data_IF_362947329411
#
_entry.id   IF_362947329411
#
_cell.length_a   1.000
_cell.length_b   1.000
_cell.length_c   1.000
_cell.angle_alpha   90.00
_cell.angle_beta   90.00
_cell.angle_gamma   90.00
#
_symmetry.space_group_name_H-M   'P 1'
#
loop_
_entity.id
_entity.type
_entity.pdbx_description
1 polymer ?
#
# COMPACT_ATOMS: atom_id res chain seq x y z
N UNK A 1 -32.10 22.69 20.13
CA UNK A 1 -31.98 21.02 20.62
C UNK A 1 -30.54 20.86 21.21
N UNK A 2 -30.07 21.23 22.37
CA UNK A 2 -28.75 21.06 22.73
C UNK A 2 -28.05 19.64 22.21
N UNK A 3 -26.92 19.60 21.39
CA UNK A 3 -26.70 18.18 21.31
C UNK A 3 -25.71 18.00 22.67
N UNK A 4 -25.76 16.80 23.52
CA UNK A 4 -25.90 16.13 24.23
C UNK A 4 -23.61 15.86 23.63
N UNK A 5 -23.13 16.57 24.35
CA UNK A 5 -21.83 16.25 24.61
C UNK A 5 -21.73 14.30 24.03
N UNK A 6 -21.31 13.97 23.29
CA UNK A 6 -20.92 12.19 22.64
C UNK A 6 -19.48 12.30 24.00
N UNK A 7 -20.26 11.34 25.79
CA UNK A 7 -19.10 11.14 26.32
C UNK A 7 -18.01 10.44 25.74
N UNK A 8 -17.12 11.21 26.28
CA UNK A 8 -15.51 10.76 25.90
C UNK A 8 -15.77 9.16 26.03
N UNK A 9 -14.68 8.54 24.88
CA UNK A 9 -14.59 7.03 25.24
C UNK A 9 -14.30 6.60 26.41
N UNK A 10 -14.77 5.55 26.82
CA UNK A 10 -14.13 4.77 28.27
C UNK A 10 -12.59 4.99 28.28
N UNK A 11 -12.34 5.52 29.27
CA UNK A 11 -10.88 5.33 29.60
C UNK A 11 -10.18 3.71 29.41
N UNK A 12 -10.68 3.03 30.22
CA UNK A 12 -9.92 1.23 29.60
C UNK A 12 -10.42 0.94 28.62
N UNK A 13 -11.49 1.41 27.80
CA UNK A 13 -11.49 0.95 26.11
C UNK A 13 -10.41 1.65 25.29
N UNK A 14 -9.89 3.07 25.76
CA UNK A 14 -9.24 3.64 25.31
C UNK A 14 -7.71 3.01 25.68
N UNK A 15 -7.58 2.61 26.32
CA UNK A 15 -6.02 2.11 26.67
C UNK A 15 -6.20 0.76 26.41
N UNK A 16 -7.28 0.01 26.26
CA UNK A 16 -6.50 -1.56 25.66
C UNK A 16 -6.31 -1.57 24.21
N UNK A 17 -7.18 -0.04 23.20
CA UNK A 17 -7.02 0.11 22.08
C UNK A 17 -5.39 0.77 21.89
N UNK A 18 -4.99 1.46 22.75
CA UNK A 18 -3.25 1.96 22.83
C UNK A 18 -2.76 1.14 23.11
N UNK A 19 -2.79 -0.02 24.37
CA UNK A 19 -1.74 -1.15 24.42
C UNK A 19 -1.64 -2.24 23.10
N UNK A 20 -2.87 -2.95 22.55
CA UNK A 20 -2.93 -3.47 21.28
C UNK A 20 -1.68 -2.61 20.30
N UNK A 21 -2.46 -1.45 20.51
CA UNK A 21 -1.80 -0.66 18.82
C UNK A 21 -0.32 -0.47 18.78
N UNK A 22 0.23 -0.51 20.46
CA UNK A 22 1.64 0.29 20.94
C UNK A 22 2.34 -1.17 21.34
N UNK A 23 1.74 -2.08 21.32
CA UNK A 23 2.47 -3.56 21.69
C UNK A 23 2.82 -3.31 23.43
N UNK A 24 3.55 -4.27 24.21
CA UNK A 24 3.88 -4.27 25.51
C UNK A 24 5.20 -2.92 25.48
N UNK A 25 4.87 -1.50 25.03
CA UNK A 25 5.67 -0.20 24.76
C UNK A 25 5.41 0.18 26.52
N UNK A 26 6.40 0.12 27.03
CA UNK A 26 6.57 0.51 28.64
C UNK A 26 6.98 1.94 29.01
N UNK A 27 7.82 2.37 28.18
CA UNK A 27 8.01 3.49 27.94
C UNK A 27 9.51 3.71 28.66
N UNK A 28 10.21 2.66 29.16
CA UNK A 28 11.27 2.41 29.14
C UNK A 28 12.43 2.66 28.36
N UNK A 29 12.74 3.25 27.25
CA UNK A 29 13.91 3.30 26.56
C UNK A 29 14.62 4.46 26.61
N UNK A 30 15.25 4.82 27.91
CA UNK A 30 15.54 6.09 27.99
C UNK A 30 17.16 6.70 27.50
N UNK A 31 17.14 7.51 26.46
CA UNK A 31 18.59 7.68 25.55
C UNK A 31 18.27 7.19 23.75
N UNK A 32 17.37 6.46 23.65
CA UNK A 32 17.30 5.65 22.30
C UNK A 32 16.47 6.34 21.11
N UNK A 33 16.62 7.22 19.92
CA UNK A 33 15.50 7.67 18.86
C UNK A 33 14.63 6.88 18.55
N UNK A 34 13.89 7.35 18.60
CA UNK A 34 12.36 7.00 18.50
C UNK A 34 11.83 6.90 17.09
N UNK A 35 11.65 6.24 16.39
CA UNK A 35 11.55 6.30 15.21
C UNK A 35 9.66 5.54 14.85
N UNK A 36 8.42 6.56 14.37
CA UNK A 36 7.04 5.82 13.94
C UNK A 36 6.75 5.42 13.02
N UNK A 37 6.89 4.21 12.76
CA UNK A 37 6.73 3.71 11.10
C UNK A 37 5.41 3.99 10.89
N UNK A 38 4.65 4.79 10.01
CA UNK A 38 2.88 4.74 9.99
C UNK A 38 3.08 4.01 8.26
N UNK A 39 1.86 2.78 8.48
CA UNK A 39 1.85 2.22 7.50
C UNK A 39 -0.07 1.24 7.25
N UNK A 40 -0.35 1.16 6.40
CA UNK A 40 -1.70 0.47 5.77
C UNK A 40 -2.03 -0.80 5.36
N UNK A 41 -2.43 -1.78 6.49
CA UNK A 41 -2.78 -3.16 5.75
C UNK A 41 -3.48 -3.34 4.68
N UNK A 42 -3.79 -2.07 4.06
CA UNK A 42 -4.82 -2.05 2.82
C UNK A 42 -4.04 -1.85 1.73
N UNK A 43 -3.19 -2.87 1.34
CA UNK A 43 -2.42 -3.45 0.52
C UNK A 43 -1.11 -3.74 0.81
N UNK A 44 -0.70 -5.10 0.52
CA UNK A 44 0.74 -5.67 1.68
C UNK A 44 1.96 -4.59 0.71
N UNK A 45 2.09 -4.19 0.22
CA UNK A 45 3.39 -3.19 -0.65
C UNK A 45 3.61 -2.07 0.61
N UNK A 46 2.78 -1.88 1.06
CA UNK A 46 3.01 -0.29 2.27
C UNK A 46 3.95 -0.90 3.28
N UNK A 47 3.16 -2.38 3.46
CA UNK A 47 3.29 -3.18 5.18
C UNK A 47 4.87 -3.41 4.18
N UNK A 48 5.25 -3.97 3.29
CA UNK A 48 6.71 -4.53 2.63
C UNK A 48 7.18 -3.66 2.84
N UNK A 49 7.12 -2.34 2.01
CA UNK A 49 8.02 -1.14 2.37
C UNK A 49 8.28 -0.44 4.05
N UNK A 50 7.12 -0.80 5.06
CA UNK A 50 7.63 -0.45 5.98
C UNK A 50 8.41 -1.31 7.22
N UNK A 51 8.18 -3.28 6.65
CA UNK A 51 9.02 -3.84 7.01
C UNK A 51 10.72 -3.54 6.35
N UNK A 52 10.85 -3.55 5.23
CA UNK A 52 11.96 -3.28 4.42
C UNK A 52 12.67 -2.09 5.54
N UNK A 53 12.53 -0.70 5.79
CA UNK A 53 12.54 0.36 6.30
C UNK A 53 13.06 -0.19 7.70
N UNK A 54 12.28 -0.61 8.13
CA UNK A 54 12.27 -1.23 9.76
C UNK A 54 13.98 -2.18 9.55
N UNK A 55 13.91 -3.11 8.88
CA UNK A 55 15.09 -4.05 8.54
C UNK A 55 16.33 -3.25 8.35
N UNK A 56 16.34 -1.92 7.87
CA UNK A 56 17.05 -1.39 7.51
C UNK A 56 18.00 -0.30 9.04
N UNK A 57 16.96 0.33 9.85
CA UNK A 57 18.01 0.55 10.82
C UNK A 57 18.66 0.12 11.81
N UNK A 58 19.26 1.26 12.59
CA UNK A 58 20.27 0.05 13.35
C UNK A 58 19.93 -0.18 14.60
N UNK A 59 20.05 -0.86 15.12
CA UNK A 59 19.76 -1.24 16.48
C UNK A 59 20.17 -0.18 17.89
N UNK A 60 20.40 0.96 17.35
CA UNK A 60 20.49 1.73 18.43
C UNK A 60 19.32 2.84 18.44
N UNK A 61 18.53 2.79 17.54
CA UNK A 61 16.96 3.30 17.60
C UNK A 61 15.96 2.23 17.72
N UNK A 62 15.13 3.07 18.57
CA UNK A 62 13.58 1.96 18.88
C UNK A 62 12.94 2.79 17.87
N UNK A 63 12.22 1.48 17.39
CA UNK A 63 11.25 1.79 16.37
C UNK A 63 10.00 0.62 16.49
N UNK A 64 8.79 1.92 16.01
CA UNK A 64 7.76 0.74 16.67
C UNK A 64 7.35 1.19 14.83
N UNK A 65 6.44 0.27 14.40
CA UNK A 65 5.34 0.02 12.98
C UNK A 65 4.09 -0.11 13.70
N UNK A 66 3.07 0.67 13.13
CA UNK A 66 1.83 1.15 13.18
C UNK A 66 1.16 0.98 12.13
N UNK A 67 0.19 0.39 11.47
CA UNK A 67 -0.56 -0.04 10.78
C UNK A 67 -1.98 0.72 11.52
N UNK A 68 -2.31 1.51 10.54
CA UNK A 68 -3.46 2.57 10.84
C UNK A 68 -4.80 2.12 11.42
N UNK A 69 -4.99 0.59 10.80
CA UNK A 69 -6.39 -0.27 11.01
C UNK A 69 -6.29 -0.88 12.47
N UNK A 70 -5.15 -1.28 12.90
CA UNK A 70 -4.93 -1.68 14.43
C UNK A 70 -5.59 -0.87 14.97
N UNK A 71 -5.72 0.58 14.70
CA UNK A 71 -6.03 1.38 15.42
C UNK A 71 -7.66 1.75 15.79
N UNK A 72 -8.51 0.58 15.29
CA UNK A 72 -9.87 0.61 15.10
C UNK A 72 -10.06 -1.02 15.65
N UNK A 73 -10.99 -1.36 16.10
CA UNK A 73 -12.10 -2.26 16.47
C UNK A 73 -11.25 -3.88 15.96
N UNK A 74 -11.13 -5.05 15.91
CA UNK A 74 -10.57 -5.76 15.26
C UNK A 74 -11.74 -6.43 13.93
N UNK A 75 -12.86 -6.76 14.11
CA UNK A 75 -14.34 -6.47 13.54
C UNK A 75 -14.18 -5.26 12.48
N UNK A 76 -14.13 -3.80 12.86
CA UNK A 76 -13.97 -2.74 11.81
C UNK A 76 -12.51 -2.70 11.00
N UNK A 77 -12.05 -2.95 11.41
CA UNK A 77 -10.36 -3.31 10.57
C UNK A 77 -10.92 -4.61 9.87
N UNK A 78 -11.30 -5.82 9.75
CA UNK A 78 -11.23 -6.57 9.48
C UNK A 78 -12.52 -6.48 7.73
N UNK A 79 -13.30 -5.82 8.70
CA UNK A 79 -14.50 -5.04 7.57
C UNK A 79 -14.61 -4.09 6.28
N UNK A 80 -13.39 -3.03 6.52
CA UNK A 80 -12.54 -2.48 6.05
C UNK A 80 -11.87 -3.21 4.69
N UNK A 81 -11.28 -3.98 5.16
CA UNK A 81 -9.90 -4.67 4.38
C UNK A 81 -10.89 -6.10 3.64
N UNK A 82 -11.96 -6.46 4.03
CA UNK A 82 -13.09 -7.12 3.47
C UNK A 82 -13.36 -6.03 2.18
N UNK A 83 -14.18 -4.98 2.46
CA UNK A 83 -14.84 -4.22 1.13
C UNK A 83 -13.60 -3.74 0.68
N UNK A 84 -12.67 -3.18 0.95
CA UNK A 84 -11.76 -3.04 0.17
C UNK A 84 -11.09 -3.79 -0.85
N UNK A 85 -11.15 -5.07 -0.52
CA UNK A 85 -10.78 -6.39 -1.18
C UNK A 85 -12.04 -6.24 -2.24
N UNK A 86 -13.17 -6.52 -2.08
CA UNK A 86 -14.33 -6.64 -2.50
C UNK A 86 -14.39 -5.34 -3.57
N UNK A 87 -14.02 -4.11 -3.49
CA UNK A 87 -13.69 -3.25 -4.40
C UNK A 87 -12.91 -3.35 -5.73
N UNK A 88 -11.50 -3.47 -5.05
CA UNK A 88 -10.63 -3.44 -6.12
C UNK A 88 -10.76 -5.48 -6.83
N UNK A 89 -11.27 -6.11 -6.47
CA UNK A 89 -11.88 -7.08 -7.38
C UNK A 89 -12.84 -7.14 -7.95
N UNK A 90 -14.10 -6.86 -7.70
CA UNK A 90 -15.54 -6.51 -8.50
C UNK A 90 -16.21 -5.39 -8.88
N UNK A 91 -14.85 -4.42 -8.18
CA UNK A 91 -15.90 -3.00 -9.28
C UNK A 91 -14.56 -1.79 -9.50
N UNK A 92 -13.76 -2.46 -9.98
CA UNK A 92 -12.39 -1.59 -10.31
C UNK A 92 -12.13 -0.22 -11.07
N UNK A 93 -13.35 -0.12 -11.46
CA UNK A 93 -14.07 1.14 -12.06
C UNK A 93 -14.27 2.15 -10.68
N UNK A 94 -15.30 1.73 -10.25
CA UNK A 94 -15.60 2.58 -8.92
C UNK A 94 -14.36 2.84 -8.16
N UNK A 95 -13.50 1.70 -7.68
CA UNK A 95 -12.02 2.23 -7.25
C UNK A 95 -11.51 3.16 -7.67
N UNK A 96 -11.23 3.12 -8.86
CA UNK A 96 -10.65 4.18 -10.29
C UNK A 96 -10.86 5.52 -9.63
N UNK A 97 -12.42 5.86 -9.95
CA UNK A 97 -12.91 6.93 -9.94
C UNK A 97 -12.88 7.61 -8.30
N UNK A 98 -13.31 6.78 -7.18
CA UNK A 98 -12.87 6.93 -5.91
C UNK A 98 -11.03 7.39 -5.58
N UNK A 99 -10.20 7.16 -6.31
CA UNK A 99 -9.21 7.27 -6.39
C UNK A 99 -8.40 8.41 -6.84
N UNK A 100 -9.36 8.89 -8.14
CA UNK A 100 -9.34 9.96 -8.83
C UNK A 100 -10.07 11.09 -8.64
N UNK A 101 -10.92 11.33 -7.15
CA UNK A 101 -10.93 12.64 -6.44
C UNK A 101 -10.06 13.57 -6.83
N UNK A 102 -10.43 14.48 -7.16
CA UNK A 102 -9.38 15.76 -6.88
C UNK A 102 -9.20 16.04 -5.46
N UNK A 103 -7.78 16.89 -5.25
CA UNK A 103 -7.36 17.46 -4.16
C UNK A 103 -8.32 18.27 -3.52
N UNK A 104 -9.21 18.87 -4.30
CA UNK A 104 -9.75 20.01 -3.30
C UNK A 104 -11.30 19.67 -2.92
N UNK A 105 -11.37 17.97 -3.22
CA UNK A 105 -12.52 17.47 -3.15
C UNK A 105 -11.92 16.56 -1.24
N UNK A 106 -11.23 16.34 -1.61
CA UNK A 106 -9.68 15.42 -0.44
C UNK A 106 -9.77 16.87 -0.01
N UNK A 107 -9.59 17.81 0.68
CA UNK A 107 -9.21 18.95 1.33
C UNK A 107 -10.58 18.93 2.02
N UNK A 108 -11.88 19.52 1.06
CA UNK A 108 -13.21 19.41 1.71
C UNK A 108 -13.49 18.53 3.10
N UNK A 109 -13.37 17.44 2.77
CA UNK A 109 -13.15 16.38 3.39
C UNK A 109 -12.25 16.50 4.59
N UNK A 110 -11.07 16.79 4.55
CA UNK A 110 -10.23 16.93 5.69
C UNK A 110 -9.90 18.17 6.66
N UNK A 111 -10.24 18.92 6.05
CA UNK A 111 -9.75 20.39 6.61
C UNK A 111 -11.18 21.16 7.13
N UNK A 112 -12.64 20.43 6.33
CA UNK A 112 -13.35 21.21 7.16
C UNK A 112 -14.12 21.11 8.36
N UNK A 113 -14.02 21.83 9.91
CA UNK A 113 -14.24 22.33 11.18
C UNK A 113 -15.91 21.38 11.18
N UNK A 114 -16.65 22.10 9.87
CA UNK A 114 -17.92 22.33 10.22
C UNK A 114 -18.51 20.49 10.71
N UNK A 115 -19.16 20.27 11.11
CA UNK A 115 -19.63 18.92 11.43
C UNK A 115 -20.61 18.61 9.73
N UNK A 116 -21.27 17.19 9.96
CA UNK A 116 -21.81 16.85 8.68
C UNK A 116 -22.78 17.40 8.01
N UNK A 117 -23.38 17.83 7.05
CA UNK A 117 -24.15 19.22 6.50
C UNK A 117 -25.62 18.29 7.02
N UNK A 118 -26.57 18.88 7.63
CA UNK A 118 -28.23 18.52 8.23
C UNK A 118 -28.32 17.50 7.61
N UNK A 119 -28.66 17.34 5.90
CA UNK A 119 -28.67 16.66 4.91
C UNK A 119 -28.53 15.03 5.25
N UNK A 120 -26.96 15.03 6.18
CA UNK A 120 -26.47 13.90 6.55
C UNK A 120 -26.46 13.09 7.72
N UNK A 121 -27.21 14.07 8.58
CA UNK A 121 -27.22 14.03 9.63
C UNK A 121 -29.12 12.94 9.88
N UNK A 122 -29.87 13.30 8.34
CA UNK A 122 -31.17 12.91 8.00
C UNK A 122 -30.66 11.37 7.74
N UNK A 123 -29.81 11.50 6.81
CA UNK A 123 -29.78 10.44 5.92
C UNK A 123 -28.77 8.97 7.46
N UNK A 124 -28.13 9.40 8.01
CA UNK A 124 -27.77 8.63 9.24
C UNK A 124 -28.80 8.03 10.02
N UNK A 125 -29.40 9.07 10.27
CA UNK A 125 -30.86 9.18 11.42
C UNK A 125 -31.35 7.84 10.58
N UNK A 126 -31.78 7.66 8.99
CA UNK A 126 -33.28 6.98 8.62
C UNK A 126 -32.31 5.63 8.57
N UNK A 127 -30.71 5.62 8.22
CA UNK A 127 -30.07 4.42 8.22
C UNK A 127 -30.60 3.61 9.42
N UNK A 128 -30.24 4.69 10.76
CA UNK A 128 -30.49 4.32 11.87
C UNK A 128 -31.43 3.52 12.59
N UNK A 129 -32.76 3.65 11.92
CA UNK A 129 -34.21 3.49 11.79
C UNK A 129 -34.05 2.41 11.49
N UNK A 130 -33.64 1.98 9.82
CA UNK A 130 -33.63 0.64 9.36
C UNK A 130 -32.96 -0.25 9.40
N UNK A 131 -31.57 -0.27 10.23
CA UNK A 131 -30.83 -1.24 11.18
C UNK A 131 -31.47 -1.52 12.09
N UNK A 132 -32.53 -1.04 13.03
CA UNK A 132 -33.24 -1.31 14.32
C UNK A 132 -34.49 -2.02 13.59
N UNK A 133 -35.22 -1.51 12.22
CA UNK A 133 -36.34 -2.55 11.91
C UNK A 133 -35.51 -4.04 11.50
N UNK A 134 -34.68 -4.17 11.03
CA UNK A 134 -34.22 -5.15 10.54
C UNK A 134 -33.38 -5.85 11.78
N UNK A 135 -33.83 -5.61 12.72
CA UNK A 135 -33.51 -6.48 13.47
C UNK A 135 -32.46 -6.72 14.26
N UNK A 136 -31.33 -6.12 13.64
CA UNK A 136 -30.05 -6.16 14.15
C UNK A 136 -29.86 -5.91 16.35
N UNK A 137 -29.29 -6.87 16.66
CA UNK A 137 -29.31 -7.17 18.22
C UNK A 137 -28.71 -6.27 18.79
N UNK A 138 -29.67 -5.27 19.46
CA UNK A 138 -29.18 -4.22 20.03
C UNK A 138 -28.40 -4.77 21.97
N UNK A 139 -27.37 -5.76 21.27
CA UNK A 139 -26.82 -6.42 23.21
C UNK A 139 -25.69 -5.78 23.13
N UNK A 140 -25.16 -5.45 24.19
CA UNK A 140 -24.24 -4.53 25.25
C UNK A 140 -23.27 -4.07 24.45
N UNK A 141 -23.35 -3.49 22.81
CA UNK A 141 -22.34 -2.70 22.87
C UNK A 141 -22.32 -1.94 21.84
N UNK A 142 -23.21 -0.61 22.53
CA UNK A 142 -23.51 0.07 21.54
C UNK A 142 -22.52 1.16 20.63
N UNK A 143 -20.98 1.03 21.38
CA UNK A 143 -20.04 1.29 21.16
C UNK A 143 -19.30 1.01 19.34
N UNK A 144 -19.40 -0.65 19.83
CA UNK A 144 -18.93 -1.62 18.74
C UNK A 144 -20.07 -1.47 17.22
N UNK A 145 -21.47 -1.41 17.33
CA UNK A 145 -22.43 -1.62 16.71
C UNK A 145 -22.45 -0.56 15.72
N UNK A 146 -21.99 0.55 16.21
CA UNK A 146 -21.53 2.30 15.57
C UNK A 146 -20.54 2.04 14.12
N UNK A 147 -19.65 1.21 14.59
CA UNK A 147 -18.62 1.05 13.85
C UNK A 147 -18.81 -0.18 12.47
N UNK A 148 -19.70 -1.26 13.14
CA UNK A 148 -19.64 -2.10 12.29
C UNK A 148 -21.25 -1.96 11.43
N UNK A 149 -21.97 -1.19 12.05
CA UNK A 149 -23.10 -0.29 11.22
C UNK A 149 -22.65 0.74 10.04
N UNK A 150 -21.76 1.49 10.37
CA UNK A 150 -21.06 2.64 9.42
C UNK A 150 -20.20 1.50 8.14
N UNK A 151 -19.78 0.89 8.63
CA UNK A 151 -19.49 0.05 7.45
C UNK A 151 -20.22 -0.68 6.90
N UNK A 152 -21.36 -1.68 7.28
CA UNK A 152 -22.32 -2.04 6.43
C UNK A 152 -22.61 -1.31 5.65
N UNK A 153 -23.14 0.07 6.08
CA UNK A 153 -23.55 1.46 5.17
C UNK A 153 -22.89 1.99 3.89
N UNK A 154 -21.25 1.75 4.00
CA UNK A 154 -20.06 1.84 3.11
C UNK A 154 -20.32 0.89 2.06
N UNK A 155 -20.53 -0.19 2.48
CA UNK A 155 -20.88 -1.08 1.83
C UNK A 155 -22.05 -1.06 1.07
N UNK A 156 -23.23 -1.35 1.92
CA UNK A 156 -24.43 -0.85 1.00
C UNK A 156 -24.51 0.11 0.13
N UNK A 157 -24.25 1.52 0.28
CA UNK A 157 -23.98 2.15 -0.31
C UNK A 157 -23.39 2.16 -1.77
N UNK A 158 -21.95 1.72 -1.72
CA UNK A 158 -20.89 1.23 -2.87
C UNK A 158 -21.77 -0.54 -3.40
N UNK A 159 -22.36 -0.43 -2.81
CA UNK A 159 -23.46 -1.59 -3.51
C UNK A 159 -24.61 -1.15 -4.28
N UNK A 160 -25.49 -0.20 -3.90
CA UNK A 160 -26.41 0.58 -4.08
C UNK A 160 -26.26 1.12 -5.34
N UNK A 161 -25.30 1.89 -5.90
CA UNK A 161 -24.66 3.11 -6.09
C UNK A 161 -24.15 2.38 -7.78
N UNK A 162 -23.88 1.19 -7.76
CA UNK A 162 -23.48 0.28 -8.85
C UNK A 162 -24.85 0.65 -9.50
N UNK A 163 -25.92 0.83 -9.12
CA UNK A 163 -27.27 0.82 -9.76
C UNK A 163 -28.03 1.35 -10.32
N UNK A 164 -27.85 3.17 -9.04
CA UNK A 164 -28.56 4.24 -9.26
C UNK A 164 -27.42 5.65 -9.39
N UNK A 165 -27.52 6.26 -11.10
CA UNK A 165 -26.49 7.16 -11.18
C UNK A 165 -26.70 8.99 -10.84
N UNK A 166 -27.89 8.44 -9.84
CA UNK A 166 -27.61 9.68 -9.25
C UNK A 166 -27.32 10.44 -8.37
N UNK A 167 -27.25 11.64 -8.52
CA UNK A 167 -25.89 12.42 -7.59
C UNK A 167 -25.98 12.64 -6.14
N UNK A 168 -26.74 12.05 -5.38
CA UNK A 168 -26.99 12.26 -3.81
C UNK A 168 -25.65 11.39 -2.72
N UNK A 169 -25.14 10.32 -3.89
CA UNK A 169 -24.41 9.36 -2.64
C UNK A 169 -22.99 9.99 -3.00
N UNK A 170 -22.50 10.62 -3.00
CA UNK A 170 -21.39 11.48 -3.11
C UNK A 170 -20.78 11.77 -1.69
N UNK A 171 -22.26 12.89 -1.01
CA UNK A 171 -22.28 13.32 0.03
C UNK A 171 -22.39 12.45 0.93
N UNK A 172 -22.90 11.19 0.94
CA UNK A 172 -23.19 10.27 2.10
C UNK A 172 -21.51 9.78 2.48
N UNK A 173 -20.72 9.83 0.85
CA UNK A 173 -19.53 8.96 1.15
C UNK A 173 -18.37 9.83 1.54
N UNK A 174 -18.56 11.14 1.65
CA UNK A 174 -17.70 12.15 1.88
C UNK A 174 -18.02 12.28 3.39
N UNK A 175 -18.67 12.12 3.97
CA UNK A 175 -19.55 11.73 5.37
C UNK A 175 -18.60 10.63 6.10
N UNK A 176 -19.09 9.58 5.64
CA UNK A 176 -18.55 8.50 6.32
C UNK A 176 -17.19 8.14 6.06
N UNK A 177 -16.51 8.79 5.03
CA UNK A 177 -15.15 8.99 5.22
C UNK A 177 -14.26 9.90 5.50
N UNK A 178 -14.87 11.04 6.21
CA UNK A 178 -14.74 11.84 6.83
C UNK A 178 -15.09 10.94 8.43
N UNK A 179 -15.99 10.62 8.54
CA UNK A 179 -15.66 10.07 10.29
C UNK A 179 -15.17 9.40 10.21
N UNK A 180 -14.59 8.23 9.54
CA UNK A 180 -13.89 7.29 9.37
C UNK A 180 -12.15 8.00 9.66
N UNK A 181 -11.93 9.07 9.09
CA UNK A 181 -10.70 9.80 9.03
C UNK A 181 -10.64 10.55 11.03
N UNK A 182 -11.65 11.42 11.08
CA UNK A 182 -11.65 11.76 12.71
C UNK A 182 -11.60 10.74 13.98
N UNK A 183 -12.23 10.03 13.36
CA UNK A 183 -12.02 8.58 14.23
C UNK A 183 -10.73 8.00 14.55
N UNK A 184 -9.79 7.91 13.61
CA UNK A 184 -8.64 7.20 13.40
C UNK A 184 -7.60 8.40 13.91
N UNK A 185 -7.88 9.97 13.48
CA UNK A 185 -7.20 10.71 13.97
C UNK A 185 -7.10 11.08 15.47
N UNK A 186 -8.57 11.01 16.26
CA UNK A 186 -8.69 11.17 17.79
C UNK A 186 -8.30 9.86 18.59
N UNK A 187 -7.63 8.24 17.76
CA UNK A 187 -6.82 7.55 18.27
C UNK A 187 -5.39 7.69 17.83
N UNK A 188 -5.23 8.15 16.35
CA UNK A 188 -3.38 8.16 16.63
C UNK A 188 -2.30 9.36 17.61
N UNK A 189 -3.53 10.22 17.61
CA UNK A 189 -2.63 10.93 18.23
C UNK A 189 -2.53 11.24 19.75
N UNK A 190 -3.49 10.15 20.65
CA UNK A 190 -2.22 9.79 21.94
C UNK A 190 -1.39 8.52 21.72
N UNK A 191 -1.43 8.02 20.45
CA UNK A 191 -0.55 7.01 20.45
C UNK A 191 1.05 7.62 19.74
N UNK A 192 1.06 8.72 18.98
CA UNK A 192 1.95 9.68 18.71
C UNK A 192 2.32 10.04 20.06
N UNK A 193 1.15 10.72 20.80
CA UNK A 193 2.09 11.27 22.69
C UNK A 193 2.44 10.14 23.07
N UNK A 194 1.93 8.99 23.04
CA UNK A 194 2.61 8.10 24.13
C UNK A 194 3.94 7.32 24.21
N UNK A 195 3.91 7.08 22.69
CA UNK A 195 4.98 6.44 21.95
C UNK A 195 5.90 8.11 21.75
N UNK A 196 5.95 8.94 21.82
CA UNK A 196 6.55 10.65 21.49
C UNK A 196 7.61 10.33 20.60
N UNK A 197 7.74 10.28 19.15
CA UNK A 197 8.59 9.64 18.08
C UNK A 197 9.74 11.23 18.01
N UNK A 198 10.66 10.69 17.78
CA UNK A 198 11.32 11.71 17.58
C UNK A 198 11.42 12.12 15.57
N UNK A 199 11.27 11.18 14.95
CA UNK A 199 10.29 11.51 13.35
C UNK A 199 9.25 10.22 13.39
N UNK A 200 8.43 10.60 12.28
CA UNK A 200 7.50 10.00 11.83
C UNK A 200 7.85 9.56 10.36
N UNK A 201 7.28 8.77 10.33
CA UNK A 201 7.87 8.11 8.73
C UNK A 201 6.62 7.36 8.39
N UNK A 202 5.56 7.72 7.04
CA UNK A 202 4.70 7.04 6.74
C UNK A 202 5.20 6.70 4.97
N UNK A 203 4.45 5.13 5.05
CA UNK A 203 4.64 4.41 3.67
C UNK A 203 3.34 4.62 3.04
N UNK A 204 2.10 5.09 3.33
CA UNK A 204 1.22 5.04 2.70
C UNK A 204 0.37 6.53 2.96
N UNK A 205 -0.05 7.15 1.99
CA UNK A 205 -0.87 8.29 1.90
C UNK A 205 -1.81 9.03 3.08
N UNK A 206 -2.88 8.06 3.46
CA UNK A 206 -3.91 8.57 4.50
C UNK A 206 -3.26 8.73 5.78
N UNK A 207 -2.03 7.61 6.62
CA UNK A 207 -1.40 7.78 7.76
C UNK A 207 -0.39 8.81 7.70
N UNK A 208 0.17 9.29 6.49
CA UNK A 208 1.09 10.83 6.24
C UNK A 208 0.19 12.06 6.20
N UNK A 209 -0.84 11.99 5.82
CA UNK A 209 -1.69 12.83 5.71
C UNK A 209 -2.23 13.02 7.56
N UNK A 210 -2.83 11.88 8.12
CA UNK A 210 -3.09 12.02 9.38
C UNK A 210 -1.94 12.48 10.13
N UNK A 211 -0.60 12.31 10.08
CA UNK A 211 0.46 12.61 10.61
C UNK A 211 0.61 14.44 10.59
N UNK A 212 0.38 14.83 9.11
CA UNK A 212 0.80 16.12 8.88
C UNK A 212 -0.56 16.99 9.05
N UNK A 213 -1.99 16.37 9.25
CA UNK A 213 -3.12 17.03 10.15
C UNK A 213 -2.61 17.90 11.64
N UNK A 214 -1.94 16.50 12.13
CA UNK A 214 -1.74 16.17 13.37
C UNK A 214 -0.40 17.42 14.40
N UNK A 215 0.58 17.96 13.47
CA UNK A 215 1.44 18.52 12.99
C UNK A 215 0.90 20.23 13.07
N UNK A 216 0.26 20.50 11.74
CA UNK A 216 -0.23 21.61 11.22
C UNK A 216 -1.34 22.32 12.62
N UNK A 217 -1.85 21.01 13.79
CA UNK A 217 -2.50 21.41 14.99
C UNK A 217 -1.49 21.60 16.02
N UNK A 218 -0.37 21.55 16.04
CA UNK A 218 0.30 21.47 17.12
C UNK A 218 0.64 20.42 17.74
N UNK A 219 -0.32 19.33 17.48
CA UNK A 219 -0.77 18.13 18.35
C UNK A 219 0.70 16.58 18.47
N UNK A 220 1.23 17.23 17.34
CA UNK A 220 2.37 16.29 16.91
C UNK A 220 3.54 17.47 16.70
N UNK A 221 4.90 17.05 17.04
CA UNK A 221 6.28 18.05 16.64
C UNK A 221 6.95 17.03 15.91
N UNK A 222 7.07 15.62 15.92
CA UNK A 222 7.78 15.34 15.17
C UNK A 222 8.25 15.72 13.81
N UNK A 223 9.01 15.67 12.78
CA UNK A 223 9.16 15.19 11.65
C UNK A 223 8.49 14.73 10.78
N UNK A 224 8.21 14.95 9.80
CA UNK A 224 7.61 13.82 8.90
C UNK A 224 7.75 13.33 7.47
N UNK A 225 8.04 12.17 7.22
CA UNK A 225 8.71 11.61 6.45
C UNK A 225 7.41 10.66 5.33
N UNK A 226 7.23 11.16 4.29
CA UNK A 226 6.46 10.78 3.47
C UNK A 226 7.20 9.71 2.66
N UNK A 227 6.71 8.21 2.37
CA UNK A 227 7.60 7.41 1.54
C UNK A 227 6.68 6.70 0.69
N UNK A 228 7.06 7.11 -0.61
CA UNK A 228 6.23 7.01 -1.79
C UNK A 228 6.44 5.51 -2.63
N UNK A 229 5.58 4.73 -2.63
CA UNK A 229 5.82 3.33 -2.86
C UNK A 229 5.54 2.83 -4.74
N UNK A 230 4.97 3.86 -5.29
CA UNK A 230 4.33 4.20 -6.47
C UNK A 230 5.39 5.08 -7.58
N UNK A 231 5.32 4.49 -8.86
CA UNK A 231 6.36 5.52 -9.95
C UNK A 231 5.67 6.70 -10.00
N UNK A 232 5.00 7.35 -9.63
CA UNK A 232 4.24 8.84 -9.49
C UNK A 232 3.75 9.32 -8.61
N UNK A 233 3.38 10.67 -8.12
CA UNK A 233 2.89 11.00 -7.23
C UNK A 233 1.20 11.40 -7.33
N UNK A 234 0.45 10.63 -6.57
CA UNK A 234 -1.12 10.74 -6.69
C UNK A 234 -1.12 12.21 -5.82
N UNK A 235 -2.50 12.77 -5.60
CA UNK A 235 -2.11 14.36 -4.90
C UNK A 235 -2.61 14.85 -3.72
N UNK A 236 -2.57 13.25 -3.38
CA UNK A 236 -3.19 12.86 -2.15
C UNK A 236 -1.93 12.77 -0.79
N UNK A 237 -0.83 13.03 -1.63
CA UNK A 237 0.87 12.57 -1.03
C UNK A 237 0.67 13.99 -0.40
N UNK A 238 0.23 15.24 -1.17
CA UNK A 238 0.59 16.89 -1.31
C UNK A 238 0.59 17.32 -0.18
N UNK A 239 0.78 17.32 0.85
CA UNK A 239 0.17 17.38 2.52
C UNK A 239 1.42 18.30 2.93
N UNK A 240 0.76 19.69 3.47
CA UNK A 240 1.70 20.68 4.09
C UNK A 240 2.60 20.63 5.14
N UNK A 241 2.22 19.64 6.11
CA UNK A 241 2.61 19.28 7.53
C UNK A 241 4.08 18.30 7.33
N UNK A 242 4.04 17.14 5.86
CA UNK A 242 5.23 16.35 5.59
C UNK A 242 6.51 17.48 5.11
N UNK A 243 8.03 17.18 5.91
CA UNK A 243 8.98 17.90 6.09
C UNK A 243 9.63 17.39 4.30
N UNK A 244 9.94 15.71 4.37
CA UNK A 244 10.34 14.76 3.63
C UNK A 244 10.01 14.29 2.37
N UNK A 245 9.73 14.01 1.46
CA UNK A 245 8.85 13.28 0.50
C UNK A 245 10.37 12.15 0.13
N UNK A 246 10.46 10.73 0.24
CA UNK A 246 10.97 9.54 -0.47
C UNK A 246 10.02 9.11 -1.58
N UNK A 247 11.24 9.29 -2.93
CA UNK A 247 10.26 9.31 -4.02
C UNK A 247 10.67 7.63 -4.73
N UNK A 248 10.27 7.38 -5.62
CA UNK A 248 10.68 5.87 -6.24
C UNK A 248 11.84 5.97 -7.13
N UNK A 249 11.64 7.48 -7.59
CA UNK A 249 12.64 7.35 -9.08
C UNK A 249 13.08 9.34 -9.26
N UNK A 250 14.22 9.61 -9.72
CA UNK A 250 14.50 11.01 -10.07
C UNK A 250 13.46 11.68 -11.05
N UNK A 251 12.99 10.88 -11.95
CA UNK A 251 11.83 11.38 -13.35
C UNK A 251 11.08 11.83 -12.51
N UNK A 252 10.75 11.91 -11.14
CA UNK A 252 9.47 12.62 -10.55
C UNK A 252 9.57 13.07 -9.58
N UNK A 253 10.91 13.92 -9.72
CA UNK A 253 11.31 14.90 -8.34
C UNK A 253 10.77 15.99 -8.83
N UNK A 254 10.68 16.90 -7.92
CA UNK A 254 9.72 18.31 -8.31
C UNK A 254 7.47 18.04 -8.22
N UNK A 255 7.50 17.42 -8.37
CA UNK A 255 6.06 16.88 -8.60
C UNK A 255 5.02 17.42 -7.08
N UNK A 256 5.92 17.33 -6.01
CA UNK A 256 5.23 17.59 -4.84
C UNK A 256 5.93 19.71 -4.54
N UNK A 257 7.25 19.77 -4.90
CA UNK A 257 8.17 20.91 -4.31
C UNK A 257 7.07 21.95 -5.02
N UNK A 258 6.64 22.30 -6.56
CA UNK A 258 5.78 22.52 -6.69
C UNK A 258 4.79 23.61 -6.21
N UNK A 259 4.13 22.65 -5.44
CA UNK A 259 3.00 23.30 -4.67
C UNK A 259 3.43 23.23 -2.92
N UNK A 260 4.74 22.72 -2.29
CA UNK A 260 5.05 22.76 -1.16
C UNK A 260 6.28 23.35 -1.51
N UNK A 261 7.18 24.27 -1.79
CA UNK A 261 8.29 24.54 -1.72
C UNK A 261 9.06 24.19 -0.26
N UNK A 262 8.92 24.36 1.07
CA UNK A 262 9.22 23.65 2.13
C UNK A 262 9.66 22.30 1.89
N UNK A 263 9.09 21.63 1.61
CA UNK A 263 9.34 19.74 1.27
C UNK A 263 10.35 19.57 0.84
N UNK A 264 11.39 19.00 1.13
CA UNK A 264 12.36 18.28 0.42
C UNK A 264 12.01 16.93 -0.08
N UNK A 265 11.93 17.16 -1.51
CA UNK A 265 12.05 15.60 -2.02
C UNK A 265 13.36 15.07 -2.39
N UNK A 266 13.75 13.88 -2.19
CA UNK A 266 14.77 12.49 -2.41
C UNK A 266 14.72 11.81 -3.32
N UNK A 267 14.84 11.38 -4.55
CA UNK A 267 15.12 10.02 -5.34
C UNK A 267 15.56 9.05 -3.96
N UNK A 268 14.81 8.23 -3.23
CA UNK A 268 15.73 7.09 -2.69
C UNK A 268 15.35 5.53 -3.00
N UNK A 269 14.59 5.68 -4.13
CA UNK A 269 13.76 4.01 -4.68
C UNK A 269 12.77 3.66 -4.03
N UNK A 270 11.91 3.09 -3.89
CA UNK A 270 11.34 2.34 -3.23
C UNK A 270 11.92 1.68 -2.05
N UNK A 271 11.53 1.60 -1.07
CA UNK A 271 12.18 0.70 0.31
C UNK A 271 11.79 -1.10 -0.10
N UNK A 272 13.10 -1.82 -0.61
CA UNK A 272 13.07 -3.17 -0.51
C UNK A 272 13.81 -3.79 0.81
N UNK A 273 13.28 -4.72 0.75
CA UNK A 273 13.89 -6.33 1.96
C UNK A 273 14.96 -6.34 1.35
N UNK A 274 16.10 -6.49 2.47
CA UNK A 274 17.82 -6.45 2.22
C UNK A 274 18.30 -7.56 1.63
N UNK A 275 17.23 -8.43 1.18
CA UNK A 275 17.86 -9.32 0.18
C UNK A 275 17.85 -8.99 -1.05
N UNK A 276 17.54 -8.08 -1.29
CA UNK A 276 17.34 -7.47 -2.73
C UNK A 276 18.57 -7.01 -3.09
N UNK A 277 19.39 -6.16 -1.90
CA UNK A 277 20.99 -6.02 -1.89
C UNK A 277 21.80 -6.81 -1.82
N UNK A 278 21.91 -8.32 -1.82
CA UNK A 278 22.85 -9.53 -1.55
C UNK A 278 23.20 -9.91 -2.89
N UNK A 279 23.98 -9.52 -3.69
CA UNK A 279 24.26 -10.00 -4.78
C UNK A 279 24.18 -11.54 -5.37
N UNK A 280 23.55 -12.06 -6.02
CA UNK A 280 23.40 -13.57 -7.06
C UNK A 280 22.95 -13.69 -8.37
N UNK A 281 23.72 -14.54 -9.25
CA UNK A 281 23.57 -14.53 -10.26
C UNK A 281 22.45 -15.29 -10.45
N UNK A 282 21.78 -15.31 -11.97
CA UNK A 282 20.44 -15.89 -12.15
C UNK A 282 20.84 -17.44 -11.59
N UNK A 283 22.04 -17.92 -12.37
CA UNK A 283 22.56 -19.76 -12.45
C UNK A 283 21.99 -19.54 -10.88
N UNK A 284 22.66 -19.55 -9.73
CA UNK A 284 22.21 -19.57 -8.58
C UNK A 284 20.97 -19.59 -7.97
N UNK A 285 20.34 -18.55 -8.37
CA UNK A 285 19.04 -18.59 -7.86
C UNK A 285 18.20 -20.13 -8.73
N UNK A 286 18.37 -20.33 -9.90
CA UNK A 286 18.02 -21.24 -10.63
C UNK A 286 18.12 -22.78 -10.08
N UNK A 287 19.66 -23.02 -9.33
CA UNK A 287 20.14 -23.81 -8.92
C UNK A 287 19.40 -23.75 -7.38
N UNK A 288 19.04 -22.49 -6.79
CA UNK A 288 18.82 -22.89 -5.18
C UNK A 288 16.77 -23.06 -5.59
N UNK A 289 17.09 -23.21 -6.34
CA UNK A 289 15.00 -23.00 -6.63
C UNK A 289 15.24 -24.79 -7.61
N UNK A 290 16.00 -24.89 -7.44
CA UNK A 290 16.10 -26.55 -8.55
C UNK A 290 15.21 -26.44 -10.30
N UNK A 291 15.96 -25.55 -10.68
CA UNK A 291 15.20 -25.05 -12.04
C UNK A 291 16.26 -24.93 -12.81
N UNK A 292 15.69 -25.75 -14.02
CA UNK A 292 16.66 -25.71 -15.08
C UNK A 292 17.83 -24.51 -15.78
N UNK A 293 18.87 -24.92 -16.03
CA UNK A 293 19.73 -23.80 -15.93
C UNK A 293 19.40 -22.82 -17.37
N UNK A 294 19.08 -23.55 -18.34
CA UNK A 294 18.31 -23.12 -19.80
C UNK A 294 17.26 -23.34 -19.83
N UNK A 295 17.05 -22.15 -20.71
CA UNK A 295 15.54 -21.99 -21.34
C UNK A 295 15.35 -20.81 -20.84
N UNK A 296 13.79 -19.88 -21.32
CA UNK A 296 12.95 -19.42 -20.77
C UNK A 296 12.41 -19.43 -19.49
N UNK A 297 12.58 -18.69 -18.45
CA UNK A 297 11.68 -18.82 -17.23
C UNK A 297 10.58 -17.54 -17.11
N UNK A 298 9.38 -17.61 -16.79
CA UNK A 298 8.61 -16.49 -16.47
C UNK A 298 7.73 -16.27 -15.31
N UNK A 299 8.09 -15.61 -14.70
CA UNK A 299 7.53 -15.27 -13.12
C UNK A 299 6.39 -14.51 -13.49
N UNK A 300 5.31 -15.46 -13.26
CA UNK A 300 4.06 -14.91 -12.96
C UNK A 300 2.83 -14.35 -11.94
N UNK A 301 2.84 -13.14 -11.65
CA UNK A 301 2.63 -12.60 -10.34
C UNK A 301 1.04 -11.84 -10.26
N UNK A 302 0.72 -12.65 -9.22
CA UNK A 302 -0.97 -12.54 -8.89
C UNK A 302 -1.08 -11.02 -7.96
N UNK A 303 0.23 -10.51 -6.97
CA UNK A 303 0.69 -9.78 -6.22
C UNK A 303 0.35 -10.65 -5.21
N UNK A 304 -0.55 -9.93 -3.95
CA UNK A 304 -0.72 -10.28 -2.57
C UNK A 304 -2.21 -10.86 -2.64
N UNK A 305 -2.82 -10.38 -3.67
CA UNK A 305 -4.26 -10.70 -4.03
C UNK A 305 -4.31 -11.87 -4.81
N UNK A 306 -3.41 -12.32 -5.89
CA UNK A 306 -3.65 -13.61 -6.75
C UNK A 306 -4.41 -12.76 -7.86
N UNK A 307 -4.55 -11.97 -8.46
CA UNK A 307 -5.42 -11.44 -9.48
C UNK A 307 -4.97 -11.98 -10.65
N UNK A 308 -5.75 -12.51 -11.34
CA UNK A 308 -5.55 -13.07 -12.92
C UNK A 308 -4.36 -13.91 -13.14
N UNK A 309 -4.09 -14.48 -11.88
CA UNK A 309 -2.14 -15.13 -11.96
C UNK A 309 -2.61 -16.11 -12.78
N UNK A 310 -3.87 -16.85 -12.58
CA UNK A 310 -4.59 -18.44 -13.05
C UNK A 310 -4.73 -18.68 -14.59
N UNK A 311 -5.99 -17.32 -14.96
CA UNK A 311 -5.80 -16.87 -16.46
C UNK A 311 -4.78 -16.54 -17.36
N UNK A 312 -3.56 -15.49 -16.50
CA UNK A 312 -2.47 -15.73 -17.42
C UNK A 312 -1.55 -16.73 -17.61
N UNK A 313 -1.46 -17.78 -16.51
CA UNK A 313 -1.00 -18.76 -16.44
C UNK A 313 -1.32 -19.96 -17.80
N UNK A 314 -2.67 -19.79 -17.65
CA UNK A 314 -3.86 -20.50 -18.90
C UNK A 314 -3.33 -20.14 -20.14
N UNK A 315 -3.63 -18.90 -20.18
CA UNK A 315 -2.81 -18.61 -21.95
C UNK A 315 -1.88 -18.78 -22.01
N UNK A 316 -0.76 -18.55 -21.46
CA UNK A 316 0.81 -19.17 -21.49
C UNK A 316 0.79 -20.65 -21.50
N UNK A 317 0.36 -21.48 -21.36
CA UNK A 317 0.06 -22.81 -21.45
C UNK A 317 -0.30 -22.97 -22.39
N UNK A 318 -1.23 -22.34 -23.50
CA UNK A 318 -2.24 -22.92 -24.76
C UNK A 318 -1.21 -23.37 -25.82
N UNK A 319 0.34 -22.40 -25.84
CA UNK A 319 1.12 -22.41 -26.95
C UNK A 319 2.18 -23.95 -26.39
N UNK A 320 2.11 -24.98 -27.38
CA UNK A 320 3.05 -26.34 -26.81
C UNK A 320 4.43 -25.46 -26.36
N UNK A 321 5.53 -24.88 -27.27
CA UNK A 321 6.71 -24.82 -26.88
C UNK A 321 6.74 -23.32 -26.21
N UNK A 322 5.98 -23.41 -25.36
CA UNK A 322 5.87 -22.00 -24.47
C UNK A 322 6.95 -22.34 -23.38
N UNK A 323 7.26 -21.11 -22.40
CA UNK A 323 8.65 -20.71 -21.88
C UNK A 323 7.74 -22.16 -20.27
N UNK A 324 8.87 -22.08 -19.43
CA UNK A 324 8.39 -22.47 -18.34
C UNK A 324 7.73 -21.40 -17.37
N UNK A 325 7.15 -21.86 -16.43
CA UNK A 325 6.64 -20.64 -16.00
C UNK A 325 6.32 -21.15 -14.36
N UNK A 326 6.66 -19.91 -13.73
CA UNK A 326 6.56 -19.72 -12.12
C UNK A 326 5.22 -19.19 -11.70
N UNK A 327 4.59 -19.80 -11.22
CA UNK A 327 3.08 -18.73 -10.78
C UNK A 327 3.15 -18.52 -9.02
N UNK A 328 2.68 -17.43 -8.97
CA UNK A 328 2.56 -16.99 -7.31
C UNK A 328 1.33 -16.42 -7.20
N UNK A 329 0.38 -17.09 -6.72
CA UNK A 329 -0.90 -17.03 -6.44
C UNK A 329 -1.31 -16.11 -5.32
N UNK A 330 -0.37 -15.18 -4.47
CA UNK A 330 -0.15 -14.84 -3.22
C UNK A 330 -1.00 -15.48 -1.89
N UNK A 331 -2.60 -14.75 -2.03
CA UNK A 331 -2.85 -15.28 -0.24
C UNK A 331 -4.36 -15.95 -0.96
N UNK A 332 -4.49 -16.10 -2.35
CA UNK A 332 -5.60 -16.68 -2.80
C UNK A 332 -5.53 -17.95 -3.27
N UNK A 333 -6.38 -18.49 -2.37
CA UNK A 333 -6.99 -20.22 -2.54
C UNK A 333 -7.72 -20.70 -3.72
N UNK A 334 -9.07 -19.44 -3.94
CA UNK A 334 -9.06 -19.82 -5.39
C UNK A 334 -7.94 -20.16 -6.60
N UNK A 335 -7.33 -18.70 -6.96
CA UNK A 335 -6.15 -18.91 -8.10
C UNK A 335 -5.74 -19.90 -7.93
N UNK A 336 -4.96 -20.34 -6.34
CA UNK A 336 -4.05 -21.24 -6.28
C UNK A 336 -4.74 -22.87 -6.52
N UNK A 337 -5.79 -23.17 -6.21
CA UNK A 337 -6.66 -24.32 -6.49
C UNK A 337 -6.63 -24.35 -8.27
N UNK A 338 -6.94 -23.53 -8.81
CA UNK A 338 -6.90 -23.23 -10.31
C UNK A 338 -5.83 -23.60 -10.45
N UNK A 339 -4.47 -23.13 -10.63
CA UNK A 339 -3.15 -23.35 -10.95
C UNK A 339 -2.79 -24.61 -10.40
N UNK A 340 -3.33 -25.30 -9.16
CA UNK A 340 -2.48 -26.57 -8.94
C UNK A 340 -3.44 -27.89 -10.33
N UNK A 341 -4.84 -27.27 -10.80
CA UNK A 341 -5.79 -28.25 -11.54
C UNK A 341 -4.11 -27.97 -12.99
N UNK A 342 -4.01 -26.71 -13.37
CA UNK A 342 -2.99 -26.53 -14.96
C UNK A 342 -1.77 -26.96 -14.62
N UNK A 343 -1.10 -27.32 -13.10
CA UNK A 343 0.42 -28.07 -13.16
C UNK A 343 0.20 -28.91 -12.92
N UNK A 344 -1.09 -29.81 -12.68
CA UNK A 344 -1.19 -31.50 -12.96
C UNK A 344 -1.55 -31.75 -14.47
N UNK A 345 -1.72 -30.94 -15.56
CA UNK A 345 -1.46 -31.06 -16.56
C UNK A 345 -0.90 -30.59 -17.58
N UNK A 346 0.38 -29.99 -16.49
CA UNK A 346 1.31 -29.53 -17.55
C UNK A 346 2.70 -29.08 -16.61
N UNK A 347 2.97 -30.43 -16.14
CA UNK A 347 4.24 -30.95 -14.86
C UNK A 347 5.17 -30.06 -14.85
N UNK A 348 5.64 -30.64 -16.07
CA UNK A 348 7.40 -29.80 -16.92
C UNK A 348 7.23 -28.76 -17.05
N UNK A 349 5.92 -27.84 -17.16
CA UNK A 349 6.16 -26.76 -17.53
C UNK A 349 5.50 -25.51 -16.52
N UNK A 350 4.62 -25.64 -15.45
CA UNK A 350 4.19 -24.67 -14.61
C UNK A 350 5.00 -25.53 -13.33
N UNK A 351 5.05 -24.26 -12.15
CA UNK A 351 5.96 -24.55 -11.10
C UNK A 351 5.15 -23.56 -10.30
N UNK A 352 3.92 -23.92 -9.00
CA UNK A 352 3.01 -23.34 -8.50
C UNK A 352 3.63 -23.27 -7.30
N UNK A 353 4.37 -22.04 -7.01
CA UNK A 353 4.89 -21.77 -5.52
C UNK A 353 4.15 -21.41 -4.18
N UNK A 354 4.40 -21.70 -3.22
CA UNK A 354 3.98 -21.21 -1.52
C UNK A 354 4.16 -20.11 -1.96
N UNK A 355 3.45 -19.03 -0.65
CA UNK A 355 3.83 -17.69 -0.40
C UNK A 355 5.17 -17.52 0.51
N UNK A 356 6.10 -16.80 -0.26
CA UNK A 356 7.60 -16.56 0.22
C UNK A 356 7.93 -15.57 0.54
N UNK A 357 8.83 -15.02 1.40
CA UNK A 357 9.54 -14.01 2.08
C UNK A 357 10.27 -13.63 1.02
N UNK A 358 10.83 -14.85 0.20
CA UNK A 358 12.46 -14.53 -0.67
C UNK A 358 12.38 -14.29 -2.10
N UNK A 359 11.29 -13.40 -2.13
CA UNK A 359 10.98 -13.05 -3.98
C UNK A 359 12.30 -12.88 -5.23
N UNK A 360 13.02 -12.09 -4.34
CA UNK A 360 14.56 -11.99 -4.97
C UNK A 360 15.00 -13.40 -5.57
N UNK A 361 15.04 -14.25 -4.88
CA UNK A 361 15.20 -15.38 -5.51
C UNK A 361 14.41 -15.93 -6.86
N UNK A 362 13.29 -15.48 -6.97
CA UNK A 362 12.55 -16.11 -8.05
C UNK A 362 12.36 -15.16 -8.98
N UNK A 363 12.20 -13.87 -8.99
CA UNK A 363 13.07 -12.69 -9.64
C UNK A 363 14.17 -12.85 -10.16
N UNK A 364 15.12 -13.17 -9.62
CA UNK A 364 16.71 -13.20 -10.41
C UNK A 364 16.59 -14.86 -11.29
N UNK A 365 15.33 -15.54 -10.88
CA UNK A 365 15.85 -16.85 -11.76
C UNK A 365 15.22 -16.86 -13.12
N UNK A 366 14.25 -15.77 -13.04
CA UNK A 366 13.16 -15.52 -13.93
C UNK A 366 13.89 -14.54 -15.11
N UNK A 367 13.59 -14.72 -16.09
CA UNK A 367 13.71 -13.79 -17.77
C UNK A 367 12.92 -12.55 -17.89
N UNK A 368 11.77 -13.16 -17.84
CA UNK A 368 10.38 -11.25 -17.71
C UNK A 368 9.54 -11.89 -16.48
N UNK A 369 9.05 -11.05 -16.14
CA UNK A 369 7.82 -11.08 -14.85
C UNK A 369 6.49 -10.59 -15.65
N UNK A 370 5.33 -10.98 -15.34
CA UNK A 370 4.19 -10.62 -15.64
C UNK A 370 3.06 -11.02 -14.90
N UNK A 371 2.25 -10.14 -14.72
CA UNK A 371 1.31 -9.25 -13.72
C UNK A 371 0.95 -8.62 -13.96
N UNK A 372 0.26 -7.92 -12.31
CA UNK A 372 -0.27 -6.17 -12.17
C UNK A 372 0.90 -5.82 -11.33
N UNK A 373 1.01 -4.33 -12.37
CA UNK A 373 2.53 -3.69 -11.82
C UNK A 373 1.83 -2.91 -10.76
N UNK A 374 2.08 -3.19 -9.74
CA UNK A 374 1.81 -2.42 -8.42
C UNK A 374 3.40 -1.77 -8.37
N UNK A 375 3.68 -0.80 -7.38
CA UNK A 375 5.04 -0.43 -7.16
C UNK A 375 6.38 -1.12 -6.31
N UNK A 376 5.64 -1.70 -5.10
CA UNK A 376 6.55 -2.83 -5.30
C UNK A 376 7.16 -3.49 -6.51
N UNK A 377 5.98 -4.61 -6.93
CA UNK A 377 6.08 -5.54 -7.54
C UNK A 377 7.12 -5.07 -8.86
N UNK A 378 6.97 -3.51 -9.59
CA UNK A 378 7.74 -3.20 -10.22
C UNK A 378 9.53 -2.96 -10.06
N UNK A 379 9.28 -2.19 -8.43
CA UNK A 379 10.61 -1.90 -7.92
C UNK A 379 11.41 -3.47 -7.81
N UNK A 380 10.65 -4.17 -7.25
CA UNK A 380 11.58 -5.43 -6.74
C UNK A 380 11.72 -6.08 -8.46
N UNK A 381 11.10 -6.31 -9.77
CA UNK A 381 11.69 -6.69 -11.05
C UNK A 381 12.37 -5.79 -11.12
N UNK A 382 12.71 -4.49 -11.12
CA UNK A 382 13.57 -3.49 -11.50
C UNK A 382 14.92 -3.20 -10.51
N UNK A 383 14.72 -4.26 -9.65
CA UNK A 383 16.45 -4.26 -8.67
C UNK A 383 16.94 -5.73 -9.11
N UNK A 384 16.22 -6.23 -9.74
CA UNK A 384 16.49 -7.70 -10.33
C UNK A 384 17.00 -7.73 -11.39
N UNK A 385 16.77 -6.74 -12.32
CA UNK A 385 16.80 -6.70 -13.74
C UNK A 385 15.95 -7.37 -14.44
N UNK A 386 14.22 -7.59 -14.45
CA UNK A 386 13.51 -7.89 -14.97
C UNK A 386 12.55 -7.11 -15.14
N UNK A 387 12.39 -6.92 -16.90
CA UNK A 387 10.93 -6.36 -17.32
C UNK A 387 9.93 -6.90 -17.03
N UNK A 388 8.85 -6.26 -16.94
CA UNK A 388 7.36 -6.30 -16.39
C UNK A 388 6.45 -5.81 -17.66
N UNK A 389 5.83 -7.10 -18.00
CA UNK A 389 4.48 -7.34 -19.01
C UNK A 389 3.72 -7.23 -17.77
N UNK A 390 2.52 -6.32 -17.94
CA UNK A 390 1.78 -5.80 -17.21
C UNK A 390 0.37 -6.50 -17.69
N UNK A 391 -0.04 -7.84 -17.54
CA UNK A 391 -1.63 -7.70 -18.12
C UNK A 391 -2.86 -7.27 -17.61
N UNK A 392 -2.83 -6.37 -16.14
CA UNK A 392 -4.12 -5.77 -16.02
C UNK A 392 -3.62 -4.57 -14.91
N UNK A 393 -4.42 -3.88 -14.97
CA UNK A 393 -4.36 -2.33 -14.48
C UNK A 393 -5.65 -2.42 -13.63
N UNK A 394 -5.62 -2.31 -11.93
CA UNK A 394 -6.63 -1.34 -11.19
C UNK A 394 -6.87 -0.37 -11.52
N UNK A 395 -5.93 0.84 -11.84
CA UNK A 395 -6.19 2.38 -12.50
C UNK A 395 -5.54 2.81 -11.32
N UNK A 396 -5.77 4.24 -11.24
CA UNK A 396 -5.00 4.90 -10.09
C UNK A 396 -3.62 5.00 -10.23
N UNK A 397 -2.65 4.33 -9.08
CA UNK A 397 -1.49 4.58 -9.05
C UNK A 397 -0.61 3.70 -9.94
N UNK A 398 -1.37 2.44 -10.46
CA UNK A 398 -1.23 1.56 -11.30
C UNK A 398 -0.68 2.44 -13.16
N UNK A 399 -1.09 3.10 -13.15
CA UNK A 399 -1.26 3.95 -14.06
C UNK A 399 0.28 4.89 -14.30
N UNK A 400 0.11 5.13 -13.45
CA UNK A 400 1.79 5.81 -12.85
C UNK A 400 3.21 4.61 -13.51
N UNK A 401 2.80 3.52 -12.82
CA UNK A 401 4.10 2.24 -12.70
C UNK A 401 3.84 1.50 -14.34
N UNK A 402 3.02 2.04 -14.87
CA UNK A 402 2.90 1.33 -16.55
C UNK A 402 3.07 2.22 -17.22
N UNK A 403 2.56 3.53 -17.00
CA UNK A 403 3.86 4.99 -18.27
C UNK A 403 5.19 5.21 -17.91
N UNK A 404 5.71 4.91 -16.27
CA UNK A 404 7.21 4.35 -15.84
C UNK A 404 7.82 2.98 -16.28
N UNK A 405 6.95 2.28 -16.49
CA UNK A 405 7.66 0.97 -17.62
C UNK A 405 7.83 1.40 -19.01
N UNK A 406 6.59 2.28 -19.70
CA UNK A 406 6.77 2.12 -21.10
C UNK A 406 8.22 3.30 -21.45
N UNK A 407 7.83 4.52 -20.43
CA UNK A 407 8.79 5.51 -20.87
C UNK A 407 10.38 5.31 -20.87
N UNK A 408 10.70 4.22 -20.05
CA UNK A 408 11.96 3.39 -19.53
C UNK A 408 12.13 2.11 -20.55
N UNK A 409 11.18 1.73 -21.71
CA UNK A 409 11.61 0.73 -21.90
C UNK A 409 11.90 -0.61 -21.67
N UNK A 410 11.32 -1.00 -20.29
CA UNK A 410 11.70 -2.30 -19.42
C UNK A 410 10.22 -2.73 -18.95
N UNK A 411 9.08 -2.67 -19.87
CA UNK A 411 7.32 -3.45 -19.85
C UNK A 411 6.30 -2.53 -20.32
N UNK A 412 5.53 -2.67 -19.71
CA UNK A 412 3.83 -1.69 -19.99
C UNK A 412 2.89 -2.78 -19.71
N UNK A 413 2.00 -2.08 -19.78
CA UNK A 413 0.51 -2.54 -19.97
C UNK A 413 0.44 -3.44 -21.35
N UNK A 414 0.31 -4.90 -21.37
CA UNK A 414 0.06 -5.33 -22.50
C UNK A 414 -1.37 -6.06 -22.91
N UNK A 415 -2.60 -5.10 -24.20
CA UNK A 415 -3.42 -5.45 -24.25
C UNK A 415 -4.08 -7.22 -24.29
N UNK A 416 -5.01 -7.14 -23.73
CA UNK A 416 -6.31 -8.44 -23.42
C UNK A 416 -5.80 -9.20 -25.39
N UNK A 417 -5.38 -10.50 -24.90
CA UNK A 417 -5.35 -11.50 -25.87
C UNK A 417 -3.84 -11.62 -26.97
N UNK A 418 -2.77 -10.24 -26.48
CA UNK A 418 -1.65 -9.85 -27.23
C UNK A 418 -0.50 -10.71 -26.35
N UNK A 419 -1.05 -10.94 -24.77
CA UNK A 419 0.44 -11.61 -23.91
C UNK A 419 1.38 -12.43 -24.79
N UNK A 420 0.89 -13.18 -25.41
CA UNK A 420 1.30 -14.73 -26.17
C UNK A 420 2.34 -14.13 -26.98
N UNK A 421 1.78 -13.13 -28.12
CA UNK A 421 2.97 -12.52 -28.57
C UNK A 421 3.72 -11.95 -28.61
N UNK A 422 3.45 -10.88 -27.75
CA UNK A 422 4.40 -10.16 -27.08
C UNK A 422 5.53 -11.00 -26.26
N UNK A 423 5.20 -11.80 -25.61
CA UNK A 423 5.97 -12.64 -24.24
C UNK A 423 6.76 -13.17 -25.80
N UNK A 424 6.27 -13.98 -26.49
CA UNK A 424 6.99 -14.82 -27.61
C UNK A 424 8.26 -13.84 -28.63
N UNK A 425 7.58 -12.35 -29.01
CA UNK A 425 8.25 -11.93 -29.71
C UNK A 425 9.70 -11.60 -28.69
N UNK A 426 9.62 -11.14 -27.48
CA UNK A 426 10.76 -11.23 -27.01
C UNK A 426 11.42 -11.95 -26.85
N UNK A 427 11.08 -12.88 -26.03
CA UNK A 427 11.96 -14.44 -25.71
C UNK A 427 12.75 -14.88 -26.91
N UNK A 428 12.43 -14.71 -28.12
CA UNK A 428 12.87 -14.90 -29.63
C UNK A 428 13.90 -14.04 -29.72
N UNK A 429 13.79 -12.81 -29.26
CA UNK A 429 14.98 -11.93 -29.65
C UNK A 429 15.95 -11.46 -27.98
N UNK A 430 16.74 -12.68 -28.13
CA UNK A 430 17.70 -12.81 -26.81
C UNK A 430 18.94 -11.65 -26.31
N UNK A 431 18.80 -10.40 -27.72
CA UNK A 431 19.55 -9.46 -27.79
C UNK A 431 18.53 -8.01 -27.29
N UNK A 432 17.56 -8.36 -27.69
CA UNK A 432 16.60 -7.33 -27.35
C UNK A 432 16.00 -7.47 -25.71
N UNK A 433 15.71 -8.83 -24.94
CA UNK A 433 15.77 -9.35 -23.87
C UNK A 433 16.89 -8.92 -23.02
N UNK A 434 17.89 -9.21 -23.37
CA UNK A 434 19.12 -8.57 -22.36
C UNK A 434 19.24 -7.05 -22.47
N UNK A 435 19.13 -6.42 -23.53
CA UNK A 435 19.03 -4.74 -23.51
C UNK A 435 17.95 -4.70 -22.46
N UNK A 436 17.00 -5.24 -22.59
CA UNK A 436 15.82 -4.86 -21.95
C UNK A 436 15.78 -5.02 -20.32
N UNK A 437 16.56 -5.69 -20.50
CA UNK A 437 17.17 -6.59 -18.72
C UNK A 437 18.19 -5.66 -18.03
N UNK A 438 19.19 -5.50 -19.17
CA UNK A 438 20.17 -4.27 -18.19
C UNK A 438 19.54 -2.74 -17.63
N UNK A 439 18.78 -2.17 -19.32
CA UNK A 439 17.84 -0.78 -18.77
C UNK A 439 17.16 -1.02 -17.13
N UNK A 440 16.25 -2.53 -17.19
CA UNK A 440 15.92 -2.76 -15.97
C UNK A 440 16.55 -2.66 -14.90
N UNK A 441 18.13 -3.13 -14.55
CA UNK A 441 19.00 -3.46 -13.68
C UNK A 441 19.53 -1.90 -13.76
N UNK A 442 19.49 -0.72 -14.30
CA UNK A 442 20.07 0.24 -14.16
C UNK A 442 19.20 0.97 -13.43
N UNK A 443 17.76 1.05 -13.88
CA UNK A 443 16.61 1.74 -12.59
C UNK A 443 16.23 0.86 -11.26
N UNK A 444 16.67 -0.24 -11.06
CA UNK A 444 16.53 -0.91 -9.84
C UNK A 444 17.21 0.14 -8.70
N UNK A 445 16.90 0.62 -7.81
CA UNK A 445 16.97 1.30 -6.94
C UNK A 445 17.12 0.19 -5.41
N UNK A 446 18.22 -0.23 -5.54
CA UNK A 446 18.37 -1.52 -4.10
C UNK A 446 18.32 -1.27 -2.82
N UNK A 447 19.00 0.00 -2.35
CA UNK A 447 19.07 0.72 -1.64
C UNK A 447 17.71 1.72 -0.84
N UNK A 448 16.99 1.61 -1.48
CA UNK A 448 15.70 2.42 -1.26
C UNK A 448 15.34 2.51 0.77
N UNK A 449 15.31 1.14 1.16
CA UNK A 449 15.41 1.19 2.54
C UNK A 449 16.23 2.11 3.67
N UNK A 450 17.76 1.93 2.84
CA UNK A 450 18.50 2.00 4.12
C UNK A 450 18.96 3.48 4.16
N UNK A 451 18.23 3.89 2.47
CA UNK A 451 18.99 5.73 2.66
C UNK A 451 17.27 5.95 3.36
N UNK A 452 16.14 5.90 3.11
CA UNK A 452 14.76 5.90 3.98
C UNK A 452 15.49 6.10 5.55
N UNK A 453 16.03 5.01 5.93
CA UNK A 453 16.42 4.43 7.01
C UNK A 453 17.37 5.82 7.68
N UNK A 454 18.53 6.12 6.98
CA UNK A 454 19.53 6.95 7.12
C UNK A 454 18.80 8.48 7.57
N UNK A 455 17.77 9.02 6.15
CA UNK A 455 17.59 9.99 6.33
C UNK A 455 16.47 10.19 7.64
N UNK A 456 15.78 9.35 8.05
CA UNK A 456 15.04 9.79 9.34
C UNK A 456 16.03 9.48 10.32
N UNK A 457 16.81 8.42 10.52
CA UNK A 457 17.99 9.13 11.84
C UNK A 457 18.60 10.35 11.95
N UNK A 458 19.06 10.70 10.47
CA UNK A 458 19.44 12.35 10.62
C UNK A 458 18.85 12.92 10.93
N UNK A 459 17.47 12.96 10.57
CA UNK A 459 16.09 13.64 11.10
C UNK A 459 16.57 13.78 12.50
N UNK A 460 16.00 12.61 13.07
CA UNK A 460 15.59 12.79 14.65
C UNK A 460 16.68 12.85 15.33
N UNK A 461 18.53 13.08 14.91
CA UNK A 461 19.17 13.40 15.56
C UNK A 461 19.12 14.70 15.48
N UNK A 462 18.95 15.55 14.40
CA UNK A 462 18.95 17.18 14.02
C UNK A 462 17.97 18.00 15.05
N UNK A 463 17.08 17.13 15.58
CA UNK A 463 16.01 17.71 16.20
C UNK A 463 16.83 17.84 17.59
N UNK A 464 17.67 17.69 18.88
CA UNK A 464 18.52 17.92 19.92
C UNK A 464 18.97 18.58 19.23
N UNK A 465 20.04 18.75 18.61
CA UNK A 465 20.73 20.11 18.21
C UNK A 465 19.95 21.58 18.25
N UNK A 466 19.10 21.36 17.74
CA UNK A 466 18.42 22.32 17.91
C UNK A 466 17.46 22.93 19.27
N UNK A 467 16.87 22.03 19.60
CA UNK A 467 16.59 22.05 21.44
C UNK A 467 17.48 22.08 22.65
N UNK A 468 18.63 22.01 22.31
CA UNK A 468 20.10 22.87 22.86
C UNK A 468 20.57 23.84 22.82
N UNK A 469 20.45 24.67 21.65
CA UNK A 469 20.46 25.79 21.37
C UNK A 469 19.52 26.98 21.46
N UNK A 470 18.43 26.18 21.89
CA UNK A 470 17.59 27.45 22.54
C UNK A 470 17.99 27.95 23.81
N UNK A 471 17.80 29.28 24.41
CA UNK A 471 18.68 29.54 25.75
C UNK A 471 17.36 29.35 26.96
#
# INVERSE_FOLDING_TARGET
MRLERTRSPDPAARHELLSRALGDWDGDDTGRRRILLLTSGLGLGHVRAAQAIEAALPDSVTVHTLDLWSLMHAGVAQAVHKTYLSLVQNYPQLYERLYTLDEHTWRQILESESGPPPAVLEVLQLISQIAADVGVPSTRSAKYASDRMLFSMLYSSLAYEVDSLAGNGVLARLVVMKWCWLRLIRRLEPAIRRFAPDVIVSTQMIPAAMASYLKQRRKATAPVIGVMTDFGVHDFWKQRGVDRYCVAHESILGSVGAQFPHAVEIATGVPLMPDFMRPMSQADARQQLQLPQHGPIVLVLGGGLGLSVDAACGALLERKNGPRLIAMPGRNNNARSALDVLARKHPDRLHVCEWTERMDIYLRAADVVVGKPGGISVAEALACGRPLLATRSLGGQEGFNIAFLQSHDVGGLVADGELLDRLAALLQDPNALQAMQMRAWQLGRREGARRVAEIAVDLATSKQSAAYRSP
#
